data_IF_704372092961
#
_entry.id   IF_704372092961
#
_cell.length_a   1.000
_cell.length_b   1.000
_cell.length_c   1.000
_cell.angle_alpha   90.00
_cell.angle_beta   90.00
_cell.angle_gamma   90.00
#
_symmetry.space_group_name_H-M   'P 1'
#
loop_
_entity.id
_entity.type
_entity.pdbx_description
1 polymer ?
#
# COMPACT_ATOMS: atom_id res chain seq x y z
N UNK A 1 9.85 -4.63 -8.98
CA UNK A 1 10.76 -5.66 -9.04
C UNK A 1 10.32 -6.91 -8.15
N UNK A 2 9.12 -6.68 -7.24
CA UNK A 2 8.49 -7.41 -6.58
C UNK A 2 7.48 -8.23 -6.96
N UNK A 3 6.64 -8.11 -8.64
CA UNK A 3 6.00 -9.11 -8.60
C UNK A 3 6.73 -10.56 -9.34
N UNK A 4 6.14 -11.44 -9.06
CA UNK A 4 6.14 -13.11 -8.73
C UNK A 4 7.31 -13.24 -7.87
N UNK A 5 7.89 -12.27 -7.00
CA UNK A 5 8.54 -12.21 -5.73
C UNK A 5 8.05 -13.43 -4.59
N UNK A 6 8.68 -14.10 -4.20
CA UNK A 6 8.25 -14.94 -3.38
C UNK A 6 7.79 -14.22 -1.99
N UNK A 7 7.15 -14.37 -1.18
CA UNK A 7 6.53 -13.56 -0.10
C UNK A 7 7.93 -13.31 0.97
N UNK A 8 9.22 -14.13 1.10
CA UNK A 8 10.18 -13.86 1.73
C UNK A 8 11.36 -12.74 1.02
N UNK A 9 11.17 -12.55 -0.59
CA UNK A 9 11.66 -11.33 -1.16
C UNK A 9 11.05 -9.60 -0.41
N UNK A 10 9.60 -10.27 -1.09
CA UNK A 10 8.55 -8.97 -0.42
C UNK A 10 8.85 -8.54 1.12
N UNK A 11 9.09 -9.97 2.32
CA UNK A 11 9.59 -9.21 3.31
C UNK A 11 11.21 -8.73 3.59
N UNK A 12 11.81 -8.95 2.95
CA UNK A 12 13.71 -8.87 2.69
C UNK A 12 13.16 -7.17 1.94
N UNK A 13 12.86 -6.67 1.40
CA UNK A 13 12.45 -5.56 0.66
C UNK A 13 12.04 -4.58 2.06
N UNK A 14 10.88 -5.07 2.38
CA UNK A 14 9.77 -4.16 3.54
C UNK A 14 10.87 -4.26 4.81
N UNK A 15 11.58 -5.36 5.44
CA UNK A 15 13.21 -5.46 5.97
C UNK A 15 13.84 -3.96 5.68
N UNK A 16 14.16 -3.68 4.49
CA UNK A 16 15.08 -3.06 4.12
C UNK A 16 14.82 -1.80 4.30
N UNK A 17 13.59 -1.13 3.52
CA UNK A 17 12.98 0.01 3.85
C UNK A 17 12.71 0.39 5.16
N UNK A 18 12.10 -0.52 6.30
CA UNK A 18 11.56 -0.51 7.18
C UNK A 18 12.71 -0.22 8.42
N UNK A 19 14.15 -0.80 8.19
CA UNK A 19 14.86 -0.76 9.35
C UNK A 19 15.52 0.74 8.83
N UNK A 20 15.26 1.54 7.58
CA UNK A 20 16.31 2.99 6.84
C UNK A 20 14.78 3.71 7.48
N UNK A 21 13.89 3.43 7.97
CA UNK A 21 12.64 4.24 8.58
C UNK A 21 12.62 4.30 9.74
N UNK A 22 13.03 3.11 10.73
CA UNK A 22 13.36 3.49 11.91
C UNK A 22 14.23 4.20 12.68
N UNK A 23 15.64 3.72 11.63
CA UNK A 23 16.71 4.67 11.88
C UNK A 23 16.56 6.31 11.88
N UNK A 24 15.79 6.77 10.68
CA UNK A 24 15.50 8.02 10.70
C UNK A 24 14.17 8.76 11.69
N UNK A 25 13.41 7.80 12.31
CA UNK A 25 12.71 8.10 13.52
C UNK A 25 13.27 8.08 15.03
N UNK A 26 14.72 7.66 14.60
CA UNK A 26 15.88 7.13 16.23
C UNK A 26 15.26 5.78 17.05
N UNK A 27 14.66 4.51 16.06
CA UNK A 27 14.85 3.76 16.25
C UNK A 27 16.15 2.55 16.09
N UNK A 28 16.20 2.08 16.50
CA UNK A 28 17.12 0.45 15.61
C UNK A 28 17.18 0.27 14.19
N UNK A 29 17.73 0.25 13.08
CA UNK A 29 17.78 -0.47 12.42
C UNK A 29 16.95 -2.00 11.83
N UNK A 30 17.86 -2.72 12.95
CA UNK A 30 17.15 -4.09 13.19
C UNK A 30 15.88 -4.27 13.52
N UNK A 31 15.45 -3.40 14.65
CA UNK A 31 14.21 -3.35 14.84
C UNK A 31 12.89 -2.89 14.02
N UNK A 32 13.52 -2.16 12.70
CA UNK A 32 12.32 -1.61 12.25
C UNK A 32 12.31 -2.58 10.83
N UNK A 33 13.80 -2.99 10.26
CA UNK A 33 13.64 -4.40 9.35
C UNK A 33 13.19 -5.78 9.54
N UNK A 34 13.28 -5.69 11.34
CA UNK A 34 11.97 -6.98 12.06
C UNK A 34 10.35 -6.58 11.75
N UNK A 35 10.24 -5.81 12.41
CA UNK A 35 8.81 -5.40 12.12
C UNK A 35 8.36 -4.63 10.59
N UNK A 36 8.85 -4.33 9.64
CA UNK A 36 8.16 -4.67 8.02
C UNK A 36 8.59 -6.00 7.84
N UNK A 37 9.51 -6.75 7.72
CA UNK A 37 9.33 -8.28 7.42
C UNK A 37 8.41 -9.10 8.10
N UNK A 38 7.95 -8.81 9.53
CA UNK A 38 6.73 -9.71 9.81
C UNK A 38 5.47 -9.07 9.81
N UNK A 39 5.68 -7.55 9.33
CA UNK A 39 4.21 -7.30 8.89
C UNK A 39 4.09 -7.29 7.59
N UNK A 40 4.63 -7.73 6.67
CA UNK A 40 4.52 -7.83 5.18
C UNK A 40 4.43 -9.87 5.10
N UNK A 41 4.43 -10.67 5.96
CA UNK A 41 4.50 -12.21 6.17
C UNK A 41 3.10 -11.93 6.71
N UNK A 42 3.05 -11.36 8.13
CA UNK A 42 1.36 -11.29 8.58
C UNK A 42 0.81 -11.13 7.91
N UNK A 43 0.79 -10.16 6.55
CA UNK A 43 -0.53 -10.03 5.48
C UNK A 43 -0.09 -10.82 4.74
N UNK A 44 0.76 -11.65 4.63
CA UNK A 44 0.74 -12.42 3.18
C UNK A 44 -0.36 -13.64 3.79
N UNK A 45 0.20 -13.91 4.85
CA UNK A 45 -1.18 -15.15 6.25
C UNK A 45 -2.50 -14.86 5.57
N UNK A 46 -2.52 -13.74 6.27
CA UNK A 46 -4.15 -13.28 6.94
C UNK A 46 -4.93 -12.42 6.15
N UNK A 47 -3.97 -11.75 5.25
CA UNK A 47 -4.83 -10.42 4.77
C UNK A 47 -5.86 -11.12 3.54
N UNK A 48 -5.41 -12.32 2.92
CA UNK A 48 -6.60 -12.49 2.07
C UNK A 48 -7.60 -12.82 2.86
N UNK A 49 -7.61 -13.60 3.68
CA UNK A 49 -9.14 -14.14 5.09
C UNK A 49 -9.72 -12.59 5.79
N UNK A 50 -8.88 -11.28 6.10
CA UNK A 50 -9.56 -10.08 6.16
C UNK A 50 -9.71 -9.27 5.62
N UNK A 51 -9.45 -9.79 4.18
CA UNK A 51 -10.32 -8.95 3.00
C UNK A 51 -11.57 -9.76 2.57
N UNK A 52 -11.77 -10.95 2.33
CA UNK A 52 -13.04 -12.14 2.19
C UNK A 52 -14.03 -11.29 3.06
N UNK A 53 -13.97 -10.89 4.21
CA UNK A 53 -14.85 -10.55 5.28
C UNK A 53 -15.48 -9.31 4.60
N UNK A 54 -16.73 -9.60 3.78
CA UNK A 54 -17.49 -8.74 2.92
C UNK A 54 -18.81 -7.91 4.34
N UNK A 55 -18.93 -9.07 5.41
CA UNK A 55 -19.60 -7.93 6.35
C UNK A 55 -19.30 -6.89 6.84
N UNK A 56 -17.88 -6.61 6.78
CA UNK A 56 -17.41 -4.86 7.25
C UNK A 56 -17.21 -4.03 6.46
N UNK A 57 -17.37 -2.91 6.72
CA UNK A 57 -16.79 -1.75 5.69
C UNK A 57 -15.56 -2.03 5.32
N UNK A 58 -15.04 -1.25 4.40
CA UNK A 58 -14.13 -0.97 3.48
C UNK A 58 -13.11 -0.12 4.88
N UNK A 59 -13.55 0.86 5.26
CA UNK A 59 -13.09 1.37 6.79
C UNK A 59 -12.88 0.35 7.87
N UNK A 60 -13.45 -0.07 8.28
CA UNK A 60 -13.31 -1.41 9.46
C UNK A 60 -12.15 -1.94 8.79
N UNK A 61 -12.56 -3.05 7.52
CA UNK A 61 -11.17 -3.85 6.94
C UNK A 61 -10.04 -3.20 6.88
N UNK A 62 -9.73 -2.06 6.83
CA UNK A 62 -8.52 -0.97 6.76
C UNK A 62 -7.93 -1.04 7.66
N UNK A 63 -8.73 -0.73 8.95
CA UNK A 63 -8.53 -0.53 10.31
C UNK A 63 -7.76 -1.37 10.40
N UNK A 64 -8.75 -2.73 10.58
CA UNK A 64 -8.13 -3.98 11.15
C UNK A 64 -6.70 -4.81 10.68
N UNK A 65 -6.29 -4.17 9.27
CA UNK A 65 -5.54 -4.44 8.46
C UNK A 65 -3.91 -3.59 8.91
N UNK A 66 -4.21 -2.59 9.05
CA UNK A 66 -3.17 -1.58 9.67
C UNK A 66 -3.09 -1.57 11.19
N UNK A 67 -4.01 -1.85 12.20
CA UNK A 67 -3.53 -2.77 13.28
C UNK A 67 -3.02 -3.43 13.49
N UNK A 68 -3.20 -4.72 12.74
CA UNK A 68 -2.53 -6.26 12.56
C UNK A 68 -0.93 -5.87 11.88
N UNK A 69 -0.88 -4.69 11.23
CA UNK A 69 0.57 -4.61 11.13
C UNK A 69 0.96 -4.01 11.76
N UNK A 70 0.32 -3.07 12.80
CA UNK A 70 1.22 -2.34 13.54
C UNK A 70 1.43 -3.32 15.05
N UNK A 71 0.55 -4.50 15.16
CA UNK A 71 0.50 -5.60 16.26
C UNK A 71 1.95 -6.36 16.00
N UNK A 72 1.91 -7.05 14.89
CA UNK A 72 3.00 -7.71 14.46
C UNK A 72 4.57 -7.02 14.46
N UNK A 73 4.60 -5.80 14.00
CA UNK A 73 5.24 -4.74 13.63
C UNK A 73 5.86 -4.15 14.74
N UNK A 74 5.45 -3.84 15.75
CA UNK A 74 5.75 -3.67 17.27
C UNK A 74 6.24 -4.87 17.74
N UNK A 75 5.87 -6.32 17.97
CA UNK A 75 6.02 -7.06 18.58
C UNK A 75 7.30 -7.70 18.08
N UNK A 76 7.30 -7.58 16.79
CA UNK A 76 8.76 -7.70 16.24
C UNK A 76 9.88 -7.28 16.69
N UNK A 77 9.65 -5.44 16.63
CA UNK A 77 10.43 -4.62 16.90
C UNK A 77 11.07 -4.72 18.20
N UNK A 78 10.03 -4.97 19.44
CA UNK A 78 10.17 -5.25 20.46
C UNK A 78 11.46 -6.28 20.56
N UNK A 79 11.09 -7.67 19.81
CA UNK A 79 11.37 -8.50 20.61
C UNK A 79 13.18 -8.72 19.64
N UNK A 80 13.45 -7.73 18.40
CA UNK A 80 14.72 -7.51 18.34
C UNK A 80 15.99 -6.28 18.86
N UNK A 81 15.37 -5.33 19.06
CA UNK A 81 15.86 -4.11 19.46
C UNK A 81 15.48 -4.16 21.22
N UNK A 82 14.84 -4.72 21.77
CA UNK A 82 14.69 -4.66 23.46
C UNK A 82 14.35 -3.92 24.00
N UNK A 83 14.31 -2.25 23.63
CA UNK A 83 13.38 -1.43 24.18
C UNK A 83 11.76 -0.61 23.90
N UNK A 84 11.01 0.24 24.25
CA UNK A 84 9.83 0.79 24.40
C UNK A 84 9.97 1.50 22.83
N UNK A 85 11.32 1.81 22.64
CA UNK A 85 11.42 2.50 20.76
C UNK A 85 11.45 2.04 19.96
N UNK A 86 12.26 0.94 20.51
CA UNK A 86 12.14 -0.30 18.94
C UNK A 86 10.71 -0.41 19.15
N UNK A 87 10.21 -1.14 19.58
CA UNK A 87 8.68 -1.44 19.69
C UNK A 87 7.67 -0.54 18.82
N UNK A 88 7.60 0.96 19.19
CA UNK A 88 6.90 1.55 18.79
C UNK A 88 7.49 1.87 17.14
N UNK A 89 8.92 2.03 16.77
CA UNK A 89 9.06 2.14 15.64
C UNK A 89 8.83 1.08 14.81
N UNK A 90 9.00 -0.29 14.90
CA UNK A 90 8.41 -1.33 14.69
C UNK A 90 7.11 -1.24 14.09
N UNK A 91 6.46 -1.11 15.15
CA UNK A 91 4.98 -0.91 15.14
C UNK A 91 4.24 0.22 14.12
N UNK A 92 5.27 1.51 13.85
CA UNK A 92 5.36 2.42 12.64
C UNK A 92 5.72 2.16 11.30
N UNK A 93 6.08 1.10 11.34
CA UNK A 93 6.97 0.33 10.43
C UNK A 93 5.57 -0.85 9.42
N UNK A 94 5.57 -1.32 10.89
CA UNK A 94 4.58 -2.45 10.33
C UNK A 94 3.37 -2.37 9.82
N UNK A 95 2.77 -1.00 10.27
CA UNK A 95 1.38 -0.07 9.78
C UNK A 95 1.62 0.73 8.35
N UNK A 96 2.96 1.43 8.53
CA UNK A 96 3.40 2.17 7.00
C UNK A 96 3.25 0.27 5.76
N UNK A 97 3.86 -0.79 6.15
CA UNK A 97 4.05 -1.64 5.17
C UNK A 97 2.79 -2.02 4.49
N UNK A 98 2.37 -2.39 5.57
CA UNK A 98 0.89 -2.62 5.26
C UNK A 98 -0.10 -1.94 4.58
N UNK A 99 -0.35 -0.60 5.04
CA UNK A 99 -0.79 0.40 4.55
C UNK A 99 -0.31 0.71 2.88
N UNK A 100 0.68 0.72 2.72
CA UNK A 100 1.39 0.84 0.84
C UNK A 100 1.40 -0.34 1.03
N UNK A 101 1.38 -1.57 0.90
CA UNK A 101 1.54 -2.66 -0.21
C UNK A 101 0.31 -3.51 0.17
N UNK A 102 -0.96 -3.60 0.65
CA UNK A 102 -1.63 -4.11 0.95
C UNK A 102 -3.16 -3.36 0.41
N UNK A 103 -3.20 -2.40 0.83
CA UNK A 103 -4.96 -1.34 0.97
C UNK A 103 -5.11 -0.81 -0.39
N UNK A 104 -3.64 -0.66 -1.12
CA UNK A 104 -3.59 0.15 -2.47
C UNK A 104 -4.03 -1.06 -3.17
N UNK A 105 -3.68 -1.84 -3.45
CA UNK A 105 -4.17 -3.05 -4.02
C UNK A 105 -5.61 -3.51 -4.03
N UNK A 106 -5.82 -3.68 -2.70
CA UNK A 106 -7.15 -4.27 -2.32
C UNK A 106 -8.04 -2.70 -3.24
N UNK A 107 -8.09 -1.78 -2.89
CA UNK A 107 -8.70 -0.61 -2.75
C UNK A 107 -8.73 -0.37 -4.33
N UNK A 108 -8.22 -0.53 -5.15
CA UNK A 108 -7.81 -0.81 -6.45
C UNK A 108 -9.30 -1.67 -7.21
N UNK A 109 -8.70 -3.02 -6.56
CA UNK A 109 -9.49 -4.30 -7.10
C UNK A 109 -11.11 -3.98 -6.26
N UNK A 110 -11.56 -3.48 -5.45
CA UNK A 110 -12.51 -2.99 -4.94
C UNK A 110 -13.53 -2.20 -5.72
N UNK A 111 -12.91 -1.32 -6.04
CA UNK A 111 -12.93 0.12 -7.04
C UNK A 111 -13.43 -0.74 -8.23
N UNK A 112 -12.55 -1.43 -8.85
CA UNK A 112 -12.90 -1.83 -10.38
C UNK A 112 -14.14 -2.87 -10.08
N UNK A 113 -14.09 -3.79 -9.15
CA UNK A 113 -15.32 -4.60 -9.11
C UNK A 113 -16.78 -3.75 -8.65
N UNK A 114 -16.77 -2.16 -7.76
CA UNK A 114 -17.67 -2.22 -7.45
C UNK A 114 -18.56 -0.90 -8.38
N UNK A 115 -17.32 -0.82 -9.48
CA UNK A 115 -17.78 0.09 -10.89
C UNK A 115 -18.54 -0.90 -11.97
N UNK A 116 -17.87 -2.15 -11.73
CA UNK A 116 -18.58 -3.30 -12.81
C UNK A 116 -19.81 -4.01 -12.05
N UNK A 117 -20.26 -3.48 -10.87
CA UNK A 117 -21.30 -4.19 -10.57
C UNK A 117 -22.11 -2.89 -11.05
N UNK A 118 -22.45 -1.97 -11.12
CA UNK A 118 -23.09 -0.44 -10.97
C UNK A 118 -23.94 -1.10 -12.23
N UNK A 119 -25.01 -0.55 -11.90
CA UNK A 119 -26.25 -1.03 -12.68
C UNK A 119 -26.26 0.16 -14.01
N UNK A 120 -26.31 1.54 -13.61
CA UNK A 120 -26.24 2.77 -13.95
C UNK A 120 -25.29 3.51 -14.46
N UNK A 121 -25.21 4.97 -15.00
CA UNK A 121 -24.33 6.05 -15.08
C UNK A 121 -24.39 6.59 -13.55
N UNK A 122 -25.32 6.70 -12.82
CA UNK A 122 -25.21 7.08 -11.61
C UNK A 122 -24.60 6.75 -11.06
N UNK A 123 -24.51 5.74 -10.51
CA UNK A 123 -23.27 4.64 -9.82
C UNK A 123 -22.01 4.83 -10.02
N UNK A 124 -22.03 5.24 -11.37
CA UNK A 124 -20.73 4.63 -11.57
C UNK A 124 -20.03 6.03 -11.49
N UNK A 125 -20.75 7.53 -11.61
CA UNK A 125 -20.16 8.94 -11.86
C UNK A 125 -20.04 8.63 -9.96
N UNK A 126 -20.55 8.52 -9.14
CA UNK A 126 -20.44 8.62 -7.69
C UNK A 126 -19.39 7.53 -7.65
N UNK A 127 -19.12 6.77 -7.49
CA UNK A 127 -18.03 5.58 -6.97
C UNK A 127 -16.72 6.64 -7.81
N UNK A 128 -16.86 7.22 -9.12
CA UNK A 128 -15.22 8.18 -9.62
C UNK A 128 -15.40 8.89 -9.23
N UNK A 129 -16.35 10.02 -8.30
CA UNK A 129 -16.48 11.28 -7.95
C UNK A 129 -15.99 11.04 -6.49
N UNK A 130 -16.03 9.76 -5.52
CA UNK A 130 -15.74 9.62 -4.44
C UNK A 130 -14.42 9.53 -4.40
N UNK A 131 -13.73 8.27 -5.86
CA UNK A 131 -12.19 7.93 -5.85
C UNK A 131 -11.58 9.52 -6.33
N UNK A 132 -11.87 10.59 -7.15
CA UNK A 132 -11.15 11.56 -7.44
C UNK A 132 -10.66 12.43 -6.27
N UNK A 133 -11.70 12.35 -5.36
CA UNK A 133 -11.62 12.98 -4.24
C UNK A 133 -10.33 12.60 -3.23
N UNK A 134 -10.64 11.35 -3.15
CA UNK A 134 -9.57 10.85 -2.73
C UNK A 134 -8.19 10.57 -3.38
N UNK A 135 -7.96 10.80 -4.57
CA UNK A 135 -6.95 11.16 -5.25
C UNK A 135 -6.43 12.49 -4.73
N UNK A 136 -7.22 13.18 -4.97
CA UNK A 136 -7.24 14.86 -4.35
C UNK A 136 -6.38 14.98 -3.34
N UNK A 137 -6.78 14.16 -2.40
CA UNK A 137 -6.24 14.08 -1.07
C UNK A 137 -5.39 13.67 -0.73
N UNK A 138 -5.09 12.85 -1.64
CA UNK A 138 -3.22 11.90 -1.12
C UNK A 138 -2.56 13.18 -2.41
N UNK A 139 -3.10 13.70 -3.20
CA UNK A 139 -1.80 14.90 -3.73
C UNK A 139 -1.49 15.78 -2.95
N UNK A 140 -2.67 16.11 -1.90
CA UNK A 140 -2.55 17.24 -0.90
C UNK A 140 -1.49 17.21 -0.03
N UNK A 141 -1.21 15.91 0.16
CA UNK A 141 -0.50 15.36 1.10
C UNK A 141 1.59 15.42 0.34
N UNK A 142 1.47 15.28 -0.55
CA UNK A 142 2.59 15.39 -2.04
C UNK A 142 2.69 16.89 -1.41
N UNK A 143 1.93 18.01 -1.60
CA UNK A 143 2.02 19.32 -2.35
C UNK A 143 2.43 20.16 -1.03
N UNK A 144 2.16 19.67 0.21
CA UNK A 144 2.42 20.23 1.81
C UNK A 144 2.86 20.01 2.88
N UNK A 145 3.74 18.46 1.87
CA UNK A 145 4.53 17.94 2.94
C UNK A 145 5.66 19.17 3.33
N UNK A 146 5.94 19.32 4.77
CA UNK A 146 6.68 20.39 5.03
C UNK A 146 7.98 20.16 5.71
N UNK A 147 8.70 19.10 5.89
CA UNK A 147 9.66 18.51 6.50
C UNK A 147 10.90 17.84 5.32
N UNK A 148 11.88 17.49 5.38
CA UNK A 148 13.06 16.69 4.28
C UNK A 148 12.26 14.87 4.96
N UNK A 149 12.22 15.06 6.24
CA UNK A 149 11.58 13.49 6.48
C UNK A 149 9.99 12.97 5.68
N UNK A 150 9.10 14.06 6.08
CA UNK A 150 7.81 13.76 5.75
C UNK A 150 7.86 13.95 3.84
N UNK A 151 9.07 14.84 3.41
CA UNK A 151 8.25 14.83 2.18
C UNK A 151 9.60 13.11 1.64
N UNK A 152 10.41 13.11 2.19
CA UNK A 152 11.06 11.81 1.82
C UNK A 152 10.04 10.68 2.05
N UNK A 153 9.28 10.33 3.19
CA UNK A 153 8.50 9.53 3.34
C UNK A 153 7.21 9.49 2.56
N UNK A 154 6.76 10.77 1.91
CA UNK A 154 5.81 10.46 0.97
C UNK A 154 6.55 9.73 -0.70
N UNK A 155 7.51 10.50 -0.94
CA UNK A 155 7.94 10.21 -1.77
C UNK A 155 8.13 8.41 -1.88
N UNK A 156 8.58 8.06 -0.73
CA UNK A 156 9.01 6.16 -0.89
C UNK A 156 7.71 5.65 -1.29
N UNK A 157 6.26 6.25 -0.58
CA UNK A 157 5.29 5.62 -0.75
C UNK A 157 4.59 5.86 -1.66
N UNK A 158 4.93 6.51 -2.66
CA UNK A 158 4.62 7.12 -4.37
C UNK A 158 5.28 6.31 -5.38
N UNK A 159 6.74 5.67 -4.87
CA UNK A 159 7.69 4.67 -5.35
C UNK A 159 7.25 3.61 -5.26
N UNK A 160 6.41 3.17 -4.01
CA UNK A 160 6.32 1.87 -3.79
C UNK A 160 4.85 1.36 -4.44
N UNK A 161 3.93 2.52 -4.70
CA UNK A 161 2.54 2.20 -5.37
C UNK A 161 2.96 2.61 -6.67
N UNK A 162 3.72 3.24 -7.48
CA UNK A 162 4.28 2.67 -8.65
C UNK A 162 4.66 1.75 -9.13
N UNK A 163 5.14 1.12 -8.09
CA UNK A 163 5.71 -0.15 -8.60
C UNK A 163 4.45 -1.56 -8.44
N UNK A 164 3.55 -1.35 -7.67
CA UNK A 164 2.75 -2.19 -7.41
C UNK A 164 1.57 -2.07 -8.55
N UNK A 165 1.86 -0.90 -9.13
CA UNK A 165 0.93 -0.70 -10.21
C UNK A 165 1.02 -1.36 -11.54
N UNK A 166 2.22 -0.57 -11.71
CA UNK A 166 3.55 -1.53 -13.29
C UNK A 166 3.55 -3.51 -13.01
N UNK A 167 3.54 -3.45 -11.71
CA UNK A 167 3.21 -4.84 -11.22
C UNK A 167 2.10 -5.41 -11.75
N UNK A 168 1.09 -5.51 -11.48
CA UNK A 168 -0.41 -5.12 -11.88
C UNK A 168 -0.88 -5.25 -13.13
N UNK A 169 -0.07 -3.77 -13.67
CA UNK A 169 -0.22 -3.93 -15.13
C UNK A 169 0.29 -5.29 -16.09
N UNK A 170 1.57 -5.76 -15.87
CA UNK A 170 2.63 -6.87 -16.29
C UNK A 170 1.84 -8.18 -15.60
N UNK A 171 0.91 -8.06 -15.28
CA UNK A 171 -0.03 -9.47 -14.95
C UNK A 171 -1.34 -9.54 -15.86
N UNK A 172 -1.40 -8.31 -15.69
CA UNK A 172 -3.01 -8.07 -17.11
C UNK A 172 -2.63 -8.30 -17.93
N UNK A 173 -1.44 -7.99 -18.65
CA UNK A 173 -0.77 -8.08 -19.77
C UNK A 173 -0.28 -9.33 -20.13
N UNK A 174 0.17 -10.13 -19.88
CA UNK A 174 0.59 -11.08 -19.18
C UNK A 174 -0.60 -12.35 -19.35
N UNK A 175 -1.67 -11.97 -18.74
CA UNK A 175 -2.92 -12.81 -19.14
C UNK A 175 -3.62 -12.23 -20.08
N UNK A 176 -3.26 -11.52 -21.35
CA UNK A 176 -4.03 -10.80 -22.42
C UNK A 176 -5.37 -10.31 -22.19
N UNK A 177 -5.58 -8.90 -22.81
CA UNK A 177 -6.92 -8.72 -22.96
C UNK A 177 -8.24 -9.49 -23.17
N UNK A 178 -8.14 -10.41 -23.97
CA UNK A 178 -9.03 -11.51 -24.16
C UNK A 178 -9.64 -12.54 -22.83
N UNK A 179 -8.76 -12.40 -22.21
CA UNK A 179 -8.59 -13.44 -20.88
C UNK A 179 -9.82 -12.66 -19.77
N UNK A 180 -9.43 -10.72 -20.04
CA UNK A 180 -9.94 -10.02 -18.99
C UNK A 180 -11.33 -9.93 -19.02
N UNK A 181 -11.68 -10.29 -17.47
CA UNK A 181 -12.96 -9.94 -17.12
C UNK A 181 -13.52 -8.10 -17.18
N UNK A 182 -14.57 -7.68 -17.01
CA UNK A 182 -14.63 -6.32 -17.42
C UNK A 182 -14.40 -5.77 -15.84
N UNK A 183 -14.15 -6.10 -14.85
CA UNK A 183 -13.45 -5.73 -13.70
C UNK A 183 -12.11 -5.20 -14.31
N UNK A 184 -11.52 -6.66 -14.63
CA UNK A 184 -9.95 -6.32 -15.11
C UNK A 184 -9.70 -5.05 -16.40
N UNK A 185 -10.75 -5.49 -17.50
CA UNK A 185 -10.77 -4.21 -18.27
C UNK A 185 -10.56 -2.68 -17.65
N UNK A 186 -11.94 -2.59 -16.58
CA UNK A 186 -11.93 -0.99 -15.58
C UNK A 186 -9.76 -1.19 -15.09
N UNK A 187 -9.88 -2.09 -14.31
CA UNK A 187 -8.61 -1.83 -13.49
C UNK A 187 -7.64 -1.79 -14.19
N UNK A 188 -7.70 -2.11 -15.54
CA UNK A 188 -6.59 -2.12 -15.92
C UNK A 188 -6.15 -0.81 -16.70
N UNK A 189 -7.09 0.10 -17.05
CA UNK A 189 -7.55 1.39 -17.40
C UNK A 189 -7.35 2.81 -16.60
N UNK A 190 -7.35 2.12 -14.79
CA UNK A 190 -7.12 2.92 -14.23
C UNK A 190 -5.92 2.84 -13.93
N UNK A 191 -5.38 1.54 -13.21
CA UNK A 191 -3.87 1.40 -13.12
C UNK A 191 -3.06 2.28 -14.33
N UNK A 192 -3.52 2.43 -15.73
CA UNK A 192 -2.92 3.18 -16.57
C UNK A 192 -2.86 4.38 -16.91
N UNK A 193 -3.92 5.29 -15.98
CA UNK A 193 -4.15 6.23 -15.91
C UNK A 193 -3.35 7.00 -14.36
N UNK A 194 -3.42 6.20 -13.63
CA UNK A 194 -2.81 6.15 -11.80
C UNK A 194 -1.54 6.45 -12.08
N UNK A 195 -0.77 5.28 -12.93
CA UNK A 195 0.85 5.14 -13.25
C UNK A 195 1.50 6.72 -14.14
N UNK A 196 0.78 7.15 -15.26
CA UNK A 196 0.77 8.95 -15.94
C UNK A 196 0.86 9.80 -14.50
N UNK A 197 -0.22 9.62 -13.78
CA UNK A 197 -0.47 10.84 -12.60
C UNK A 197 0.98 10.90 -11.03
N UNK A 198 1.06 9.70 -11.26
CA UNK A 198 2.24 9.17 -10.41
C UNK A 198 3.26 9.55 -10.86
N UNK A 199 3.59 9.24 -12.34
CA UNK A 199 4.90 10.10 -13.02
C UNK A 199 4.74 11.63 -13.09
N UNK A 200 3.80 12.41 -13.33
CA UNK A 200 3.67 13.71 -13.00
C UNK A 200 4.07 14.26 -11.31
N UNK A 201 3.23 13.70 -10.38
CA UNK A 201 3.36 14.00 -8.63
C UNK A 201 4.96 13.54 -9.00
N UNK A 202 5.66 12.69 -9.08
CA UNK A 202 7.07 12.84 -8.88
C UNK A 202 8.19 13.74 -9.31
N UNK A 203 7.50 14.31 -10.65
CA UNK A 203 8.43 15.68 -11.14
C UNK A 203 8.34 17.25 -10.23
N UNK A 204 7.40 16.76 -9.58
CA UNK A 204 7.30 17.91 -8.85
C UNK A 204 7.48 17.87 -7.09
N UNK A 205 7.68 16.30 -6.72
CA UNK A 205 8.26 16.59 -5.10
C UNK A 205 9.74 16.73 -5.20
N UNK A 206 10.14 18.06 -4.59
CA UNK A 206 11.50 18.43 -3.80
C UNK A 206 12.62 17.26 -4.00
N UNK A 207 13.71 17.76 -4.82
CA UNK A 207 14.73 16.82 -4.37
C UNK A 207 15.53 16.47 -2.84
#
# INVERSE_FOLDING_TARGET
MLVGASPETKAAVHALVGGLMSEALGGGFAAGAAGGAAASLAMEAFGKSLLDQKDLSESHRKALVQLAGAIVGGAAGAAVGGSVYDAAAGAYVGKVATENNYLNHIQKRDRAEAIAACKDDACRKQLQDEYAAEWEKNRAKVENCSSHTECFAVAQSLRAEQQEQGQRIAELQAKGPVNWTDAEKLEYADLRLGDSSLNQMRSVAPS
#
